data_IF_862582982985
#
_entry.id   IF_862582982985
#
_cell.length_a   1.000
_cell.length_b   1.000
_cell.length_c   1.000
_cell.angle_alpha   90.00
_cell.angle_beta   90.00
_cell.angle_gamma   90.00
#
_symmetry.space_group_name_H-M   'P 1'
#
loop_
_entity.id
_entity.type
_entity.pdbx_description
1 polymer ?
#
# COMPACT_ATOMS: atom_id res chain seq x y z
N UNK A 1 13.48 6.00 -12.68
CA UNK A 1 13.34 4.74 -12.00
C UNK A 1 12.14 4.52 -12.60
N UNK A 2 11.13 4.66 -12.20
CA UNK A 2 9.61 4.06 -12.99
C UNK A 2 10.03 4.17 -14.12
N UNK A 3 10.49 4.91 -15.01
CA UNK A 3 10.45 4.59 -16.20
C UNK A 3 11.04 3.81 -17.14
N UNK A 4 11.96 3.17 -16.60
CA UNK A 4 12.57 2.01 -16.54
C UNK A 4 12.29 0.55 -16.01
N UNK A 5 11.12 0.53 -15.01
CA UNK A 5 10.53 -0.50 -14.15
C UNK A 5 11.39 -0.80 -13.18
N UNK A 6 11.54 0.37 -12.54
CA UNK A 6 12.34 0.09 -11.14
C UNK A 6 11.37 0.84 -9.79
N UNK A 7 11.11 0.27 -8.75
CA UNK A 7 10.84 0.93 -7.57
C UNK A 7 11.62 1.28 -6.49
N UNK A 8 11.27 2.14 -5.49
CA UNK A 8 12.30 2.50 -4.30
C UNK A 8 11.66 1.45 -3.81
N UNK A 9 12.92 1.02 -2.88
CA UNK A 9 12.57 0.04 -1.68
C UNK A 9 12.90 0.73 0.05
N UNK A 10 13.67 0.08 0.81
CA UNK A 10 14.15 0.71 2.35
C UNK A 10 14.43 1.56 2.47
N UNK A 11 14.58 3.23 2.71
CA UNK A 11 15.09 3.62 3.15
C UNK A 11 16.07 3.41 5.09
N UNK A 12 17.11 4.07 4.63
CA UNK A 12 17.95 3.95 6.26
C UNK A 12 18.96 5.08 6.27
N UNK A 13 19.15 5.51 7.37
CA UNK A 13 20.26 6.17 7.32
C UNK A 13 21.63 5.87 7.10
N UNK A 14 22.26 6.83 6.44
CA UNK A 14 23.55 6.76 6.07
C UNK A 14 25.01 7.29 7.15
N UNK A 15 24.33 8.22 7.23
CA UNK A 15 25.15 9.20 7.91
C UNK A 15 24.51 10.94 8.70
N UNK A 16 25.22 11.57 9.45
CA UNK A 16 24.30 13.01 10.19
C UNK A 16 23.78 13.56 8.52
N UNK A 17 24.26 13.58 7.81
CA UNK A 17 23.42 14.27 6.29
C UNK A 17 23.14 13.59 5.42
N UNK A 18 23.53 12.24 5.00
CA UNK A 18 22.85 11.65 3.94
C UNK A 18 22.31 10.24 4.13
N UNK A 19 21.49 9.99 3.62
CA UNK A 19 20.69 8.61 3.57
C UNK A 19 20.66 7.70 2.62
N UNK A 20 20.44 6.71 2.93
CA UNK A 20 20.88 5.36 1.87
C UNK A 20 19.07 4.84 1.12
N UNK A 21 19.01 4.97 0.16
CA UNK A 21 17.63 4.48 -0.40
C UNK A 21 18.13 3.37 -1.55
N UNK A 22 17.49 2.60 -1.21
CA UNK A 22 17.40 1.41 -2.19
C UNK A 22 16.79 1.55 -3.46
N UNK A 23 16.53 0.69 -4.61
CA UNK A 23 16.26 0.94 -5.53
C UNK A 23 16.51 -0.71 -6.06
N UNK A 24 15.05 -1.53 -6.63
CA UNK A 24 15.19 -2.80 -7.51
C UNK A 24 13.76 -2.50 -8.48
N UNK A 25 14.41 -3.71 -9.81
CA UNK A 25 13.25 -4.07 -10.41
C UNK A 25 11.99 -4.09 -9.88
N UNK A 26 10.77 -3.92 -10.40
CA UNK A 26 9.48 -4.79 -9.94
C UNK A 26 9.49 -5.78 -9.99
N UNK A 27 8.85 -6.95 -8.79
CA UNK A 27 8.57 -8.05 -9.52
C UNK A 27 7.57 -8.13 -9.75
N UNK A 28 6.98 -9.56 -10.75
CA UNK A 28 5.81 -9.87 -11.56
C UNK A 28 4.34 -9.11 -10.75
N UNK A 29 4.43 -9.82 -9.41
CA UNK A 29 3.00 -9.34 -8.38
C UNK A 29 3.40 -8.20 -7.35
N UNK A 30 4.08 -7.15 -7.73
CA UNK A 30 4.04 -5.66 -6.68
C UNK A 30 3.03 -5.34 -6.68
N UNK A 31 2.46 -4.77 -6.00
CA UNK A 31 1.24 -3.88 -5.72
C UNK A 31 1.81 -2.13 -6.66
N UNK A 32 0.80 -1.71 -7.18
CA UNK A 32 0.79 -0.09 -7.13
C UNK A 32 0.28 0.44 -6.10
N UNK A 33 0.91 1.78 -6.14
CA UNK A 33 -0.23 2.96 -5.43
C UNK A 33 -0.68 3.84 -6.83
N UNK A 34 -1.22 4.79 -6.06
CA UNK A 34 -2.23 5.54 -6.59
C UNK A 34 -0.89 7.00 -7.67
N UNK A 35 -0.19 6.89 -6.02
CA UNK A 35 1.06 8.13 -6.48
C UNK A 35 2.02 7.47 -8.04
N UNK A 36 2.24 6.40 -7.92
CA UNK A 36 2.92 5.72 -8.99
C UNK A 36 2.02 5.64 -10.37
N UNK A 37 0.88 5.05 -10.16
CA UNK A 37 -0.03 5.54 -11.58
C UNK A 37 0.18 7.14 -11.84
N UNK A 38 -0.22 8.02 -10.80
CA UNK A 38 -0.21 9.74 -11.73
C UNK A 38 1.10 9.70 -11.80
N UNK A 39 2.37 9.19 -11.78
CA UNK A 39 3.56 9.39 -11.91
C UNK A 39 3.67 8.88 -12.97
N UNK A 40 3.62 7.80 -13.17
CA UNK A 40 3.60 7.30 -14.87
C UNK A 40 2.63 8.01 -15.86
N UNK A 41 1.80 8.56 -15.49
CA UNK A 41 1.32 9.15 -16.23
C UNK A 41 1.56 10.81 -16.72
N UNK A 42 2.33 11.49 -15.97
CA UNK A 42 3.25 12.42 -15.79
C UNK A 42 4.50 12.14 -16.59
N UNK A 43 4.71 10.79 -16.70
CA UNK A 43 6.01 10.50 -17.40
C UNK A 43 5.59 10.16 -18.65
N UNK A 44 4.85 9.62 -18.87
CA UNK A 44 4.20 9.30 -20.04
C UNK A 44 4.01 10.36 -21.39
N UNK A 45 3.31 11.50 -20.28
CA UNK A 45 3.05 12.89 -21.37
C UNK A 45 4.42 13.45 -21.46
N UNK A 46 5.18 13.40 -20.94
CA UNK A 46 6.78 14.02 -20.71
C UNK A 46 7.41 12.86 -21.57
N UNK A 47 6.84 11.83 -22.76
CA UNK A 47 8.20 11.24 -23.47
C UNK A 47 9.12 10.40 -22.51
N UNK A 48 9.04 9.93 -20.85
CA UNK A 48 10.45 9.68 -20.41
C UNK A 48 10.15 8.78 -20.49
N UNK A 49 8.81 7.47 -20.03
CA UNK A 49 8.92 6.58 -20.09
C UNK A 49 9.41 5.67 -20.82
N UNK A 50 10.55 4.48 -20.60
CA UNK A 50 11.34 3.45 -21.90
C UNK A 50 10.28 1.86 -22.06
N UNK A 51 10.82 1.12 -22.45
CA UNK A 51 10.09 -0.25 -22.58
C UNK A 51 9.84 -1.23 -21.31
N UNK A 52 10.97 -0.78 -20.49
CA UNK A 52 10.79 -2.12 -19.15
C UNK A 52 9.78 -1.34 -18.53
N UNK A 53 9.96 0.24 -18.41
CA UNK A 53 8.64 0.40 -17.87
C UNK A 53 7.68 -0.05 -17.87
N UNK A 54 6.95 0.52 -19.60
CA UNK A 54 6.34 0.22 -19.93
C UNK A 54 5.45 -1.30 -19.88
N UNK A 55 6.34 -1.96 -20.18
CA UNK A 55 6.46 -3.28 -19.44
C UNK A 55 5.52 -4.01 -18.32
N UNK A 56 6.17 -3.44 -17.14
CA UNK A 56 5.38 -3.06 -15.99
C UNK A 56 4.10 -2.37 -15.83
N UNK A 57 3.88 -1.23 -17.00
CA UNK A 57 2.66 -0.97 -16.55
C UNK A 57 1.08 -1.98 -17.59
N UNK A 58 1.60 -2.06 -18.49
CA UNK A 58 1.11 -3.10 -19.29
C UNK A 58 0.83 -4.50 -18.33
N UNK A 59 1.64 -4.80 -17.91
CA UNK A 59 1.44 -6.16 -16.78
C UNK A 59 1.11 -5.77 -15.81
N UNK A 60 0.80 -4.67 -15.25
CA UNK A 60 -0.08 -4.16 -13.82
C UNK A 60 -1.78 -4.37 -14.44
N UNK A 61 -1.58 -3.78 -15.79
CA UNK A 61 -2.64 -3.61 -16.23
C UNK A 61 -3.55 -5.40 -16.34
N UNK A 62 -2.84 -5.68 -17.31
CA UNK A 62 -3.31 -7.00 -17.89
C UNK A 62 -3.84 -8.08 -16.34
N UNK A 63 -3.35 -7.25 -15.27
CA UNK A 63 -3.69 -8.25 -13.75
C UNK A 63 -4.12 -7.45 -13.06
N UNK A 64 -4.78 -6.76 -13.06
CA UNK A 64 -5.91 -5.74 -12.53
C UNK A 64 -4.95 -5.25 -11.22
N UNK A 65 -3.69 -5.13 -11.49
CA UNK A 65 -3.18 -4.22 -10.12
C UNK A 65 -2.99 -2.80 -10.51
N UNK A 66 -2.96 -2.49 -11.92
CA UNK A 66 -3.27 -0.96 -12.08
C UNK A 66 -4.61 -0.34 -11.54
N UNK A 67 -5.77 -1.03 -11.96
CA UNK A 67 -7.29 -0.52 -10.79
C UNK A 67 -7.15 -0.64 -9.71
N UNK A 68 -6.15 -1.79 -8.96
CA UNK A 68 -6.63 -2.22 -7.60
C UNK A 68 -5.24 -1.00 -7.13
N UNK A 69 -5.23 0.08 -7.25
CA UNK A 69 -3.74 0.78 -6.38
C UNK A 69 -4.39 1.46 -5.44
N UNK A 70 -3.67 1.20 -4.52
CA UNK A 70 -4.34 1.42 -3.04
C UNK A 70 -3.77 3.26 -2.68
N UNK A 71 -4.49 3.87 -2.31
CA UNK A 71 -4.68 5.42 -2.11
C UNK A 71 -2.93 5.73 -1.19
N UNK A 72 -2.68 6.84 -1.16
CA UNK A 72 -1.82 7.71 -0.20
C UNK A 72 -2.15 7.62 1.29
N UNK A 73 -1.51 7.57 2.22
CA UNK A 73 -1.58 8.35 3.72
C UNK A 73 -2.78 9.69 3.62
N UNK A 74 -2.68 10.46 2.74
CA UNK A 74 -3.50 11.59 2.14
C UNK A 74 -4.76 11.19 1.87
N UNK A 75 -5.08 10.44 1.27
CA UNK A 75 -6.06 10.07 0.46
C UNK A 75 -6.63 8.85 1.39
N UNK A 76 -6.46 8.29 1.84
CA UNK A 76 -6.73 6.59 1.97
C UNK A 76 -7.98 6.75 3.59
N UNK A 77 -9.22 6.49 3.29
CA UNK A 77 -10.42 5.78 3.92
C UNK A 77 -10.33 5.03 4.03
N UNK A 78 -11.41 4.28 5.56
CA UNK A 78 -10.64 2.81 6.20
C UNK A 78 -12.20 2.41 5.16
N UNK A 79 -11.55 1.37 4.68
CA UNK A 79 -12.29 0.37 4.30
C UNK A 79 -13.74 -0.07 4.71
N UNK A 80 -15.42 -0.66 3.52
CA UNK A 80 -16.49 -0.76 4.98
C UNK A 80 -15.88 -2.23 5.38
N UNK A 81 -15.29 -2.99 4.92
CA UNK A 81 -15.41 -4.07 5.92
C UNK A 81 -14.90 -3.77 6.58
N UNK A 82 -13.57 -3.36 6.98
CA UNK A 82 -12.90 -2.98 8.20
C UNK A 82 -13.97 -1.68 9.13
N UNK A 83 -14.43 -1.08 8.34
CA UNK A 83 -15.69 -0.11 8.86
C UNK A 83 -16.42 -0.81 9.94
N UNK A 84 -16.94 -1.90 9.18
CA UNK A 84 -18.00 -2.68 9.80
C UNK A 84 -17.68 -3.84 10.88
N UNK A 85 -16.29 -4.11 10.69
CA UNK A 85 -15.47 -4.85 11.65
C UNK A 85 -15.65 -4.44 13.14
N UNK A 86 -14.63 -3.59 12.57
CA UNK A 86 -14.66 -2.21 14.40
C UNK A 86 -15.84 -1.93 14.41
N UNK A 87 -17.53 -1.55 13.75
CA UNK A 87 -18.32 -1.34 14.67
C UNK A 87 -18.64 -3.02 15.13
N UNK A 88 -18.71 -4.05 15.37
CA UNK A 88 -18.68 -5.09 15.64
C UNK A 88 -17.99 -5.60 17.24
N UNK A 89 -16.90 -4.75 17.23
CA UNK A 89 -15.81 -4.55 18.22
C UNK A 89 -15.43 -3.76 18.91
N UNK A 90 -16.15 -2.97 20.34
CA UNK A 90 -15.96 -2.06 20.99
C UNK A 90 -14.64 -1.51 21.17
N UNK A 91 -14.11 -2.63 21.94
CA UNK A 91 -12.59 -2.16 22.29
C UNK A 91 -11.22 -2.33 20.86
N UNK A 92 -11.36 -2.82 19.76
CA UNK A 92 -11.33 -3.26 18.45
C UNK A 92 -11.00 -1.63 17.79
N UNK A 93 -12.15 -1.06 17.79
CA UNK A 93 -12.92 0.32 17.75
C UNK A 93 -12.44 1.12 18.47
N UNK A 94 -12.15 1.47 19.57
CA UNK A 94 -11.51 2.75 20.71
C UNK A 94 -9.79 2.37 20.63
N UNK A 95 -9.26 1.10 19.96
CA UNK A 95 -7.94 1.11 20.26
C UNK A 95 -7.51 1.50 18.72
N UNK A 96 -8.15 1.22 17.92
CA UNK A 96 -8.17 1.75 16.26
C UNK A 96 -8.14 3.61 16.17
N UNK A 97 -9.08 3.74 17.04
CA UNK A 97 -9.94 5.58 16.59
C UNK A 97 -8.08 5.91 17.67
N UNK A 98 -8.00 5.55 18.69
CA UNK A 98 -6.93 6.23 18.98
C UNK A 98 -5.46 5.83 18.77
N UNK A 99 -5.04 5.29 17.45
CA UNK A 99 -3.69 5.41 16.79
C UNK A 99 -3.54 6.32 16.29
N UNK A 100 -2.62 6.82 15.95
CA UNK A 100 -2.23 8.17 14.68
C UNK A 100 -2.63 7.70 13.14
N UNK A 101 -2.78 8.69 13.00
CA UNK A 101 -2.75 8.37 11.20
C UNK A 101 -1.69 7.46 10.57
N UNK A 102 -0.74 7.53 10.94
CA UNK A 102 0.06 6.71 10.28
C UNK A 102 0.15 5.12 10.96
N UNK A 103 -0.29 4.67 11.72
CA UNK A 103 -0.58 3.59 12.05
C UNK A 103 -2.17 2.78 11.72
N UNK A 104 -2.78 3.52 12.06
CA UNK A 104 -4.45 3.59 10.96
C UNK A 104 -4.29 3.39 9.41
N UNK A 105 -3.13 4.26 8.64
CA UNK A 105 -2.87 3.75 7.56
C UNK A 105 -1.98 2.05 7.22
N UNK A 106 -1.32 2.07 8.13
CA UNK A 106 -0.91 0.77 8.14
C UNK A 106 -1.62 -0.20 8.18
N UNK A 107 -2.53 -0.41 9.10
CA UNK A 107 -4.05 -1.43 8.97
C UNK A 107 -4.76 -1.14 7.46
N UNK A 108 -4.85 0.02 7.13
CA UNK A 108 -5.66 -0.02 5.53
C UNK A 108 -4.88 -0.57 4.88
N UNK A 109 -4.15 0.03 4.78
CA UNK A 109 -2.81 -0.89 3.28
C UNK A 109 -3.00 -1.94 3.59
N UNK A 110 -2.47 -3.12 5.20
CA UNK A 110 -2.81 -4.60 4.97
C UNK A 110 -3.78 -5.05 4.81
N UNK A 111 -4.46 -4.70 4.68
CA UNK A 111 -6.35 -5.03 3.75
C UNK A 111 -5.92 -5.34 2.55
N UNK A 112 -5.39 -3.92 1.76
CA UNK A 112 -5.35 -3.40 0.45
C UNK A 112 -3.97 -4.19 -0.13
N UNK A 113 -3.26 -4.75 0.83
CA UNK A 113 -2.32 -5.77 0.61
C UNK A 113 -2.79 -7.46 0.16
N UNK A 114 -4.22 -7.84 0.50
CA UNK A 114 -4.91 -8.84 0.61
C UNK A 114 -5.19 -9.19 -1.23
N UNK A 115 -4.24 -10.31 -1.67
CA UNK A 115 -5.08 -10.46 -3.05
C UNK A 115 -5.78 -11.71 -3.14
N UNK A 116 -6.64 -12.04 -2.60
CA UNK A 116 -7.82 -13.17 -2.59
C UNK A 116 -8.99 -12.26 -1.63
N UNK A 117 -10.45 -12.67 -1.65
CA UNK A 117 -11.41 -12.29 -0.66
C UNK A 117 -11.21 -13.19 0.72
N UNK A 118 -10.63 -14.42 0.31
CA UNK A 118 -10.67 -15.55 1.74
C UNK A 118 -9.31 -14.92 2.39
N UNK A 119 -7.96 -14.37 1.81
CA UNK A 119 -7.21 -13.96 2.63
C UNK A 119 -7.06 -12.61 2.86
N UNK A 120 -8.29 -11.85 2.71
CA UNK A 120 -8.56 -10.52 3.25
C UNK A 120 -9.29 -10.45 4.30
N UNK A 121 -10.43 -11.46 4.02
CA UNK A 121 -11.57 -11.93 5.77
C UNK A 121 -10.69 -12.22 6.78
N UNK A 122 -9.78 -13.16 6.37
CA UNK A 122 -8.57 -14.08 7.11
C UNK A 122 -8.13 -12.87 8.03
N UNK A 123 -7.36 -11.84 7.30
CA UNK A 123 -6.48 -11.22 7.46
C UNK A 123 -7.35 -9.56 8.32
N UNK A 124 -8.46 -9.39 8.16
CA UNK A 124 -9.47 -8.42 8.92
C UNK A 124 -9.52 -9.32 10.28
N UNK A 125 -9.72 -10.47 10.15
CA UNK A 125 -10.35 -11.31 11.73
C UNK A 125 -9.29 -11.24 12.36
N UNK A 126 -7.64 -11.65 12.34
CA UNK A 126 -6.65 -11.32 13.13
C UNK A 126 -6.51 -9.93 13.67
N UNK A 127 -6.21 -8.82 12.23
CA UNK A 127 -6.22 -7.43 12.77
C UNK A 127 -6.90 -7.19 13.96
N UNK A 128 -8.33 -7.37 13.76
CA UNK A 128 -9.89 -6.83 14.72
C UNK A 128 -9.16 -7.67 16.22
N UNK A 129 -8.81 -9.16 15.98
CA UNK A 129 -8.23 -9.56 17.41
C UNK A 129 -6.85 -9.01 18.07
N UNK A 130 -6.11 -7.91 17.06
CA UNK A 130 -4.96 -7.79 17.35
C UNK A 130 -5.36 -6.38 18.32
N UNK A 131 -6.25 -5.54 17.34
CA UNK A 131 -6.81 -3.98 17.66
C UNK A 131 -7.56 -4.01 19.47
N UNK A 132 -8.32 -5.36 19.36
CA UNK A 132 -9.14 -5.66 20.53
C UNK A 132 -8.19 -6.42 22.08
N UNK A 133 -6.90 -6.79 21.84
CA UNK A 133 -6.33 -6.74 22.42
C UNK A 133 -5.32 -5.67 23.07
N UNK A 134 -5.52 -4.45 22.36
CA UNK A 134 -4.81 -3.33 22.51
C UNK A 134 -3.09 -3.16 21.78
N UNK A 135 -3.39 -4.42 20.45
CA UNK A 135 -1.81 -4.09 20.20
C UNK A 135 -2.02 -3.47 18.93
N UNK A 136 -0.48 -3.13 18.14
CA UNK A 136 -0.91 -2.11 16.82
C UNK A 136 -0.10 -3.54 16.25
N UNK A 137 -1.71 -3.48 14.72
CA UNK A 137 -0.96 -4.36 13.97
C UNK A 137 0.30 -4.01 12.96
N UNK A 138 1.32 -5.25 12.96
CA UNK A 138 2.42 -5.19 12.17
C UNK A 138 2.79 -6.15 11.35
#
# INVERSE_FOLDING_TARGET
>A
MLCFGWIDGQRKSGDDTYYLQKYTPRRARSLWSRVNVRKVAVLTSAGRMREPGLAEVRAAQADGRWESAYPSQAEATVPDDLAAALAADADAKAFFEGLGRTDQYLVIMRLWQARTEKGRAQRLERMVATLAAGEKVR
#
